data_IF_671351276681
#
_entry.id   IF_671351276681
#
_cell.length_a   1.000
_cell.length_b   1.000
_cell.length_c   1.000
_cell.angle_alpha   90.00
_cell.angle_beta   90.00
_cell.angle_gamma   90.00
#
_symmetry.space_group_name_H-M   'P 1'
#
loop_
_entity.id
_entity.type
_entity.pdbx_description
1 polymer ?
#
# COMPACT_ATOMS: atom_id res chain seq x y z
N UNK A 1 26.93 -26.11 -32.45
CA UNK A 1 25.80 -26.98 -32.01
C UNK A 1 25.06 -27.16 -30.67
N UNK A 2 26.41 -28.28 -30.79
CA UNK A 2 25.81 -29.00 -29.10
C UNK A 2 26.05 -28.19 -28.03
N UNK A 3 26.64 -26.99 -28.08
CA UNK A 3 26.65 -26.17 -26.78
C UNK A 3 25.11 -25.08 -26.55
N UNK A 4 24.63 -24.82 -27.88
CA UNK A 4 23.71 -24.11 -27.71
C UNK A 4 22.35 -24.84 -27.77
N UNK A 5 22.61 -25.80 -28.13
CA UNK A 5 21.00 -26.83 -27.73
C UNK A 5 21.18 -27.18 -25.76
N UNK A 6 22.13 -27.02 -25.40
CA UNK A 6 22.49 -27.46 -23.89
C UNK A 6 22.04 -25.87 -23.68
N UNK A 7 22.48 -25.14 -23.80
CA UNK A 7 21.71 -23.65 -22.83
C UNK A 7 20.57 -22.94 -23.63
N UNK A 8 20.11 -24.13 -24.65
CA UNK A 8 18.47 -23.63 -24.32
C UNK A 8 18.24 -24.89 -23.33
N UNK A 9 18.38 -25.81 -23.03
CA UNK A 9 17.51 -26.78 -22.11
C UNK A 9 17.69 -25.94 -21.03
N UNK A 10 18.99 -26.02 -20.80
CA UNK A 10 19.38 -25.12 -19.76
C UNK A 10 18.89 -23.86 -18.98
N UNK A 11 18.41 -23.23 -20.04
CA UNK A 11 17.58 -21.71 -20.03
C UNK A 11 15.92 -22.45 -19.59
N UNK A 12 15.34 -23.22 -20.27
CA UNK A 12 13.98 -23.72 -19.92
C UNK A 12 14.07 -25.10 -18.49
N UNK A 13 15.07 -25.06 -18.25
CA UNK A 13 14.95 -25.72 -17.06
C UNK A 13 15.35 -24.74 -15.79
N UNK A 14 16.09 -23.86 -16.45
CA UNK A 14 16.19 -22.62 -14.71
C UNK A 14 14.24 -21.76 -14.89
N UNK A 15 14.29 -21.51 -16.27
CA UNK A 15 12.34 -20.87 -16.01
C UNK A 15 11.59 -21.63 -14.95
N UNK A 16 11.38 -22.77 -15.61
CA UNK A 16 10.44 -23.79 -14.67
C UNK A 16 11.24 -23.78 -12.84
N UNK A 17 12.01 -23.82 -12.83
CA UNK A 17 12.60 -23.88 -11.99
C UNK A 17 11.79 -22.66 -10.89
N UNK A 18 12.58 -21.82 -11.57
CA UNK A 18 12.03 -20.38 -10.93
C UNK A 18 10.50 -20.23 -11.02
N UNK A 19 9.63 -20.22 -11.92
CA UNK A 19 8.24 -20.85 -11.84
C UNK A 19 7.52 -21.52 -10.35
N UNK A 20 7.78 -22.79 -10.96
CA UNK A 20 7.87 -24.06 -9.36
C UNK A 20 7.98 -23.24 -8.55
N UNK A 21 9.67 -22.30 -7.97
CA UNK A 21 9.30 -21.75 -6.72
C UNK A 21 8.65 -20.93 -6.46
N UNK A 22 7.70 -20.03 -7.46
CA UNK A 22 6.69 -18.96 -6.89
C UNK A 22 5.56 -19.57 -7.23
N UNK A 23 5.38 -20.92 -7.09
CA UNK A 23 3.77 -21.50 -6.56
C UNK A 23 2.65 -21.34 -7.82
N UNK A 24 3.45 -21.29 -9.32
CA UNK A 24 2.77 -21.38 -10.41
C UNK A 24 1.96 -22.99 -10.36
N UNK A 25 1.29 -23.17 -11.25
CA UNK A 25 0.80 -24.02 -11.74
C UNK A 25 1.94 -24.60 -12.71
N UNK A 26 2.14 -26.35 -12.63
CA UNK A 26 3.15 -26.44 -13.31
C UNK A 26 2.81 -26.69 -14.85
N UNK A 27 1.40 -26.74 -15.50
CA UNK A 27 0.97 -27.24 -16.77
C UNK A 27 0.94 -25.75 -17.35
N UNK A 28 1.11 -24.29 -16.82
CA UNK A 28 1.72 -22.89 -17.15
C UNK A 28 2.76 -22.76 -16.93
N UNK A 29 3.62 -23.25 -16.05
CA UNK A 29 5.42 -22.95 -16.25
C UNK A 29 5.33 -23.71 -17.75
N UNK A 30 4.98 -24.94 -17.66
CA UNK A 30 5.56 -25.82 -18.85
C UNK A 30 5.33 -24.78 -20.31
N UNK A 31 4.14 -24.47 -20.63
CA UNK A 31 3.47 -23.84 -21.27
C UNK A 31 4.35 -22.84 -21.68
N UNK A 32 4.86 -21.84 -20.93
CA UNK A 32 5.86 -20.62 -20.57
C UNK A 32 6.55 -20.74 -21.31
N UNK A 33 7.72 -22.10 -20.77
CA UNK A 33 8.98 -22.06 -20.72
C UNK A 33 9.06 -22.61 -22.59
N UNK A 34 8.20 -23.67 -22.83
CA UNK A 34 8.05 -23.70 -24.38
C UNK A 34 7.68 -22.98 -24.91
N UNK A 35 6.81 -22.14 -25.01
CA UNK A 35 7.16 -20.72 -25.88
C UNK A 35 8.45 -19.81 -25.61
N UNK A 36 9.00 -19.91 -24.79
CA UNK A 36 10.37 -19.15 -24.68
C UNK A 36 11.26 -19.77 -25.22
N UNK A 37 11.40 -20.62 -25.51
CA UNK A 37 11.90 -21.94 -26.28
C UNK A 37 11.73 -21.37 -27.86
N UNK A 38 10.23 -21.55 -28.07
CA UNK A 38 9.95 -21.56 -29.80
C UNK A 38 10.31 -20.34 -29.94
N UNK A 39 10.28 -18.99 -28.86
CA UNK A 39 10.89 -17.48 -29.39
C UNK A 39 12.21 -17.40 -30.06
N UNK A 40 12.83 -18.44 -28.80
CA UNK A 40 14.62 -18.19 -28.74
C UNK A 40 14.46 -18.80 -30.11
N UNK A 41 14.05 -19.72 -30.99
CA UNK A 41 14.34 -20.53 -32.17
C UNK A 41 14.11 -19.73 -33.19
N UNK A 42 13.08 -19.04 -33.01
CA UNK A 42 12.89 -18.28 -34.00
C UNK A 42 13.63 -16.74 -34.26
N UNK A 43 14.80 -17.00 -33.67
CA UNK A 43 15.34 -15.54 -33.52
C UNK A 43 17.03 -15.49 -34.02
N UNK A 44 16.60 -15.48 -35.45
CA UNK A 44 17.62 -15.21 -36.53
C UNK A 44 17.33 -14.61 -37.71
N UNK A 45 16.00 -13.78 -38.00
CA UNK A 45 15.67 -13.19 -38.94
C UNK A 45 14.41 -12.50 -38.76
N UNK A 46 14.62 -11.53 -38.12
CA UNK A 46 13.60 -9.90 -38.05
C UNK A 46 12.24 -10.12 -36.94
N UNK A 47 12.82 -9.64 -35.51
CA UNK A 47 11.83 -9.39 -34.67
C UNK A 47 10.62 -8.26 -35.00
N UNK A 48 10.54 -8.15 -35.97
CA UNK A 48 9.59 -7.12 -36.63
C UNK A 48 8.02 -8.27 -36.56
N UNK A 49 8.42 -9.63 -36.96
CA UNK A 49 6.99 -10.08 -37.35
C UNK A 49 6.31 -10.74 -36.30
N UNK A 50 6.96 -10.81 -35.11
CA UNK A 50 6.32 -11.29 -33.71
C UNK A 50 4.53 -10.27 -33.80
N UNK A 51 3.87 -11.10 -33.71
CA UNK A 51 2.45 -10.26 -33.66
C UNK A 51 2.33 -10.17 -32.43
N UNK A 52 2.52 -10.57 -31.33
CA UNK A 52 2.02 -9.66 -29.33
C UNK A 52 3.22 -9.21 -29.14
N UNK A 53 2.57 -8.47 -28.65
CA UNK A 53 3.79 -7.39 -27.88
C UNK A 53 3.98 -7.96 -26.45
N UNK A 54 3.78 -8.75 -25.82
CA UNK A 54 4.51 -9.54 -24.94
C UNK A 54 5.87 -10.75 -25.53
N UNK A 55 5.40 -11.28 -26.97
CA UNK A 55 7.15 -12.14 -27.71
C UNK A 55 7.64 -11.01 -27.73
N UNK A 56 7.61 -9.77 -28.57
CA UNK A 56 8.31 -8.76 -28.66
C UNK A 56 9.22 -8.68 -27.30
N UNK A 57 9.09 -8.41 -26.10
CA UNK A 57 9.44 -7.89 -24.73
C UNK A 57 10.31 -8.92 -24.17
N UNK A 58 9.96 -10.24 -24.45
CA UNK A 58 10.97 -11.45 -23.96
C UNK A 58 12.03 -11.29 -25.24
N UNK A 59 11.87 -11.32 -26.54
CA UNK A 59 12.41 -11.46 -27.91
C UNK A 59 13.97 -10.17 -27.57
N UNK A 60 13.51 -9.21 -27.18
CA UNK A 60 14.11 -8.09 -26.59
C UNK A 60 15.49 -8.40 -25.96
N UNK A 61 14.80 -8.69 -24.75
CA UNK A 61 15.86 -9.83 -23.66
C UNK A 61 16.75 -10.43 -23.85
N UNK A 62 16.48 -11.20 -24.59
CA UNK A 62 17.23 -12.64 -25.30
C UNK A 62 18.14 -11.72 -26.67
N UNK A 63 17.36 -11.10 -27.50
CA UNK A 63 18.25 -10.27 -28.19
C UNK A 63 19.50 -9.65 -27.27
N UNK A 64 19.47 -8.81 -26.76
CA UNK A 64 20.27 -8.11 -25.80
C UNK A 64 21.07 -8.81 -24.75
N UNK A 65 20.99 -9.68 -24.43
CA UNK A 65 21.65 -10.39 -23.82
C UNK A 65 22.72 -11.37 -24.75
N UNK A 66 22.35 -11.90 -26.18
CA UNK A 66 22.99 -12.05 -27.10
C UNK A 66 24.08 -11.36 -27.69
N UNK A 67 23.32 -10.46 -28.43
CA UNK A 67 24.23 -8.84 -28.89
C UNK A 67 25.17 -8.56 -27.91
N UNK A 68 25.04 -7.77 -26.64
CA UNK A 68 26.18 -7.39 -25.78
C UNK A 68 26.84 -8.88 -25.21
N UNK A 69 26.99 -9.47 -25.45
CA UNK A 69 28.11 -10.81 -25.13
C UNK A 69 27.71 -11.15 -23.14
N UNK A 70 26.42 -10.98 -22.60
CA UNK A 70 26.09 -10.81 -21.25
C UNK A 70 26.26 -12.38 -20.77
N UNK A 71 26.39 -13.05 -19.91
CA UNK A 71 26.46 -14.39 -19.30
C UNK A 71 25.07 -14.24 -19.11
N UNK A 72 24.43 -15.56 -19.27
CA UNK A 72 23.06 -15.59 -19.01
C UNK A 72 22.69 -16.39 -17.40
N UNK A 73 24.26 -16.26 -17.17
CA UNK A 73 23.62 -17.18 -15.48
C UNK A 73 24.33 -15.89 -14.69
N UNK A 74 25.01 -14.80 -14.85
CA UNK A 74 25.51 -13.93 -14.03
C UNK A 74 25.26 -12.56 -15.07
N UNK A 75 23.71 -12.04 -14.58
CA UNK A 75 23.68 -10.67 -15.67
C UNK A 75 23.87 -9.50 -14.69
N UNK A 76 24.91 -8.62 -15.21
CA UNK A 76 24.82 -7.30 -14.55
C UNK A 76 23.36 -6.88 -14.86
N UNK A 77 22.72 -6.38 -14.09
CA UNK A 77 21.40 -5.76 -13.78
C UNK A 77 21.84 -4.36 -14.20
N UNK A 78 22.85 -3.55 -13.77
CA UNK A 78 23.09 -2.27 -14.36
C UNK A 78 23.24 -1.91 -15.21
N UNK A 79 23.83 -2.47 -16.23
CA UNK A 79 24.56 -2.33 -17.59
C UNK A 79 22.93 -2.71 -18.09
N UNK A 80 22.60 -3.93 -18.05
CA UNK A 80 21.47 -4.69 -18.60
C UNK A 80 20.16 -3.49 -18.36
N UNK A 81 20.31 -2.86 -17.86
CA UNK A 81 18.80 -2.01 -17.53
C UNK A 81 19.18 -0.70 -18.21
N UNK A 82 20.50 -0.49 -18.38
CA UNK A 82 21.49 1.23 -19.25
C UNK A 82 20.44 0.59 -20.65
N UNK A 83 21.08 -0.19 -21.18
CA UNK A 83 20.83 -0.96 -22.36
C UNK A 83 19.53 -1.38 -23.14
N UNK A 84 18.60 -1.83 -22.07
CA UNK A 84 17.12 -2.16 -22.18
C UNK A 84 16.58 -0.39 -22.44
N UNK A 85 16.56 -0.12 -21.18
CA UNK A 85 15.88 1.21 -21.32
C UNK A 85 15.93 2.20 -22.80
N UNK A 86 17.07 2.01 -23.18
CA UNK A 86 17.44 2.65 -24.80
C UNK A 86 16.75 2.04 -25.37
N UNK A 87 16.48 0.51 -25.37
CA UNK A 87 16.30 -0.32 -26.68
C UNK A 87 14.46 0.00 -26.45
N UNK A 88 14.13 0.33 -25.78
CA UNK A 88 13.10 0.12 -25.10
C UNK A 88 12.06 1.78 -25.74
N UNK A 89 12.88 2.62 -25.52
CA UNK A 89 12.34 4.37 -25.91
C UNK A 89 12.65 4.07 -27.46
N UNK A 90 13.55 3.46 -28.04
CA UNK A 90 13.71 3.39 -29.62
C UNK A 90 12.99 2.39 -30.31
N UNK A 91 11.98 1.55 -29.28
CA UNK A 91 11.24 0.34 -29.74
C UNK A 91 10.20 0.60 -29.67
N UNK A 92 9.52 1.64 -29.25
CA UNK A 92 8.39 1.95 -28.20
C UNK A 92 7.11 1.68 -28.34
N UNK A 93 6.46 1.35 -30.01
CA UNK A 93 5.59 1.54 -30.72
C UNK A 93 5.42 -0.18 -31.04
N UNK A 94 5.89 -1.37 -30.64
CA UNK A 94 5.74 -2.67 -30.28
C UNK A 94 5.93 -3.15 -29.29
N UNK A 95 6.18 -2.84 -28.20
CA UNK A 95 6.40 -3.37 -27.22
C UNK A 95 5.14 -2.92 -26.07
N UNK A 96 4.95 -4.06 -24.95
CA UNK A 96 3.99 -4.06 -23.86
C UNK A 96 4.77 -2.88 -22.63
N UNK A 97 5.00 -1.74 -23.03
CA UNK A 97 5.39 -0.44 -22.26
C UNK A 97 4.63 -0.65 -20.61
N UNK A 98 3.59 -0.67 -20.14
CA UNK A 98 3.76 -1.10 -18.64
C UNK A 98 4.27 -2.37 -18.49
N UNK A 99 4.55 -3.63 -19.02
CA UNK A 99 5.33 -4.70 -18.95
C UNK A 99 6.81 -4.32 -18.84
N UNK A 100 7.47 -3.44 -19.31
CA UNK A 100 8.94 -3.13 -19.86
C UNK A 100 8.78 -2.33 -18.35
N UNK A 101 7.97 -1.27 -18.04
CA UNK A 101 8.18 -0.30 -17.12
C UNK A 101 8.23 -0.58 -15.75
N UNK A 102 7.20 -2.33 -15.69
CA UNK A 102 6.96 -2.77 -14.33
C UNK A 102 8.69 -3.83 -14.02
N UNK A 103 9.17 -4.57 -15.06
CA UNK A 103 10.44 -4.88 -15.39
C UNK A 103 11.59 -4.15 -15.02
N UNK A 104 11.45 -2.87 -15.94
CA UNK A 104 12.59 -1.74 -14.79
C UNK A 104 12.39 -1.16 -13.67
N UNK A 105 11.30 -1.19 -13.06
CA UNK A 105 10.98 -1.13 -11.41
C UNK A 105 11.41 -2.28 -10.57
N UNK A 106 11.06 -3.71 -11.30
CA UNK A 106 11.70 -4.64 -10.23
C UNK A 106 13.13 -5.16 -9.85
N UNK A 107 13.85 -4.53 -11.32
CA UNK A 107 15.01 -4.69 -11.24
C UNK A 107 15.92 -3.74 -10.77
N UNK A 108 15.16 -2.23 -10.79
CA UNK A 108 15.04 -1.89 -9.66
C UNK A 108 15.65 -2.23 -7.82
N UNK A 109 14.17 -2.23 -7.90
CA UNK A 109 14.24 -3.02 -6.31
C UNK A 109 14.90 -4.15 -6.31
N UNK A 110 15.51 -4.60 -6.61
CA UNK A 110 16.36 -5.70 -6.47
C UNK A 110 18.02 -5.31 -6.41
N UNK A 111 17.99 -4.29 -7.47
CA UNK A 111 19.63 -3.71 -7.25
C UNK A 111 19.76 -2.62 -5.75
N UNK A 112 18.49 -2.21 -5.19
CA UNK A 112 18.59 -1.31 -4.17
C UNK A 112 18.67 -2.51 -3.23
N UNK A 113 17.63 -3.22 -3.14
CA UNK A 113 18.08 -4.26 -2.04
C UNK A 113 19.45 -5.27 -1.88
N UNK A 114 20.13 -5.48 -3.18
CA UNK A 114 21.74 -5.62 -3.10
C UNK A 114 22.37 -4.53 -2.39
N UNK A 115 22.02 -3.25 -3.02
CA UNK A 115 22.59 -2.14 -2.51
C UNK A 115 22.56 -1.94 -0.60
N UNK A 116 21.44 -2.02 -0.32
CA UNK A 116 20.77 -1.94 1.29
C UNK A 116 21.40 -3.43 1.97
N UNK A 117 21.83 -4.54 1.39
CA UNK A 117 22.27 -5.50 2.06
C UNK A 117 24.20 -5.53 2.07
N UNK A 118 24.59 -4.49 1.01
CA UNK A 118 26.00 -3.76 1.20
C UNK A 118 25.94 -3.16 1.97
N UNK A 119 25.13 -1.67 2.42
CA UNK A 119 24.88 -1.32 3.43
C UNK A 119 24.88 -1.83 4.62
N UNK A 120 24.03 -2.62 5.20
CA UNK A 120 23.96 -3.14 6.12
C UNK A 120 25.17 -4.03 6.38
N UNK A 121 26.12 -4.79 5.58
CA UNK A 121 27.08 -5.44 5.77
C UNK A 121 27.93 -4.60 6.39
N UNK A 122 28.50 -3.89 5.54
CA UNK A 122 29.74 -2.55 5.58
C UNK A 122 29.41 -1.99 6.96
N UNK A 123 27.99 -1.62 7.19
CA UNK A 123 27.90 -0.92 8.79
C UNK A 123 28.22 -2.35 9.98
N UNK A 124 27.78 -3.29 9.61
CA UNK A 124 28.50 -4.75 10.80
C UNK A 124 29.56 -4.72 10.79
N UNK A 125 30.22 -4.37 10.00
CA UNK A 125 31.55 -4.28 10.00
C UNK A 125 32.25 -3.48 10.94
N UNK A 126 31.75 -2.05 10.67
CA UNK A 126 32.26 -1.18 11.34
C UNK A 126 32.04 -1.40 13.07
N UNK A 127 30.93 -1.99 12.81
CA UNK A 127 30.82 -2.10 14.86
C UNK A 127 31.38 -3.35 15.76
N UNK A 128 31.65 -4.18 14.63
CA UNK A 128 32.61 -5.16 15.25
C UNK A 128 34.33 -5.01 15.47
N UNK A 129 35.04 -3.86 14.83
CA UNK A 129 35.54 -3.17 15.07
C UNK A 129 35.88 -2.44 15.96
N UNK A 130 34.82 -1.84 16.08
CA UNK A 130 34.47 -0.96 17.85
C UNK A 130 34.35 -1.77 18.68
N UNK A 131 34.17 -3.03 19.11
CA UNK A 131 34.09 -3.69 20.31
C UNK A 131 35.36 -4.14 20.52
N UNK A 132 36.20 -4.72 19.48
CA UNK A 132 37.84 -5.40 19.63
C UNK A 132 38.72 -3.88 20.26
N UNK A 133 37.87 -2.86 20.23
CA UNK A 133 39.04 -1.37 20.49
C UNK A 133 38.59 -1.55 21.80
N UNK A 134 37.82 -2.19 22.94
CA UNK A 134 37.61 -1.76 24.08
C UNK A 134 38.20 -2.53 25.20
N UNK A 135 38.88 -3.86 24.45
CA UNK A 135 40.03 -4.48 25.37
C UNK A 135 41.51 -3.91 25.41
N UNK A 136 41.53 -2.78 25.51
CA UNK A 136 43.16 -2.37 25.22
C UNK A 136 43.31 -2.00 26.60
N UNK A 137 43.51 -2.89 27.68
CA UNK A 137 44.10 -2.88 29.09
C UNK A 137 45.69 -2.47 28.53
N UNK A 138 46.02 -1.46 29.00
CA UNK A 138 47.73 -1.51 29.03
C UNK A 138 48.74 -2.63 29.68
N UNK A 139 48.22 -4.14 29.45
CA UNK A 139 48.43 -4.52 30.25
C UNK A 139 48.22 -6.35 28.98
N UNK A 140 48.50 -5.64 27.81
CA UNK A 140 48.56 -6.75 26.61
C UNK A 140 49.95 -8.19 26.29
N UNK A 141 49.37 -8.52 27.23
CA UNK A 141 50.90 -9.89 27.20
C UNK A 141 51.03 -10.17 25.44
N UNK A 142 52.33 -9.84 25.27
CA UNK A 142 53.17 -9.80 23.88
C UNK A 142 52.31 -11.43 23.46
N UNK A 143 51.61 -11.58 22.48
CA UNK A 143 51.14 -12.18 21.73
C UNK A 143 52.37 -13.00 20.93
N UNK A 144 53.28 -14.08 21.75
CA UNK A 144 54.17 -14.64 20.54
C UNK A 144 53.89 -14.53 19.36
N UNK A 145 52.58 -14.97 18.84
CA UNK A 145 52.23 -14.99 17.50
C UNK A 145 52.42 -13.68 16.46
N UNK A 146 52.13 -12.74 17.32
CA UNK A 146 52.01 -11.25 16.19
C UNK A 146 53.83 -11.20 16.38
N UNK A 147 54.74 -11.41 17.49
CA UNK A 147 56.14 -10.88 17.86
C UNK A 147 56.57 -11.96 16.29
N UNK A 148 56.28 -13.46 16.29
CA UNK A 148 56.53 -14.21 15.54
C UNK A 148 56.60 -14.11 13.74
N UNK A 149 54.76 -13.26 13.64
CA UNK A 149 54.38 -12.70 12.15
C UNK A 149 55.37 -11.44 11.74
N UNK A 150 55.49 -10.83 13.08
CA UNK A 150 56.45 -9.54 12.29
C UNK A 150 57.91 -9.53 12.33
N UNK A 151 58.71 -10.57 12.84
CA UNK A 151 59.56 -11.30 13.04
C UNK A 151 59.83 -11.75 11.50
N UNK A 152 59.01 -12.44 11.18
CA UNK A 152 59.24 -13.33 10.00
C UNK A 152 58.99 -12.49 8.79
N UNK A 153 58.24 -11.69 8.48
CA UNK A 153 58.18 -10.65 7.64
C UNK A 153 59.31 -9.43 7.49
N UNK A 154 59.73 -9.01 8.93
CA UNK A 154 61.36 -8.67 8.81
C UNK A 154 62.31 -9.16 8.49
N UNK A 155 62.59 -10.53 8.56
CA UNK A 155 63.29 -11.62 7.59
C UNK A 155 63.41 -12.11 6.89
N UNK A 156 62.17 -12.01 6.05
CA UNK A 156 61.97 -11.82 4.57
C UNK A 156 61.50 -13.35 4.50
N UNK A 157 61.16 -14.29 5.27
CA UNK A 157 60.94 -15.55 5.37
C UNK A 157 59.32 -15.74 4.96
N UNK A 158 58.83 -14.65 5.25
CA UNK A 158 57.09 -14.65 4.98
C UNK A 158 57.16 -14.18 3.36
N UNK A 159 57.90 -13.09 2.91
CA UNK A 159 57.93 -12.85 1.48
C UNK A 159 57.34 -13.37 0.01
N UNK A 160 57.15 -14.80 0.25
CA UNK A 160 56.64 -15.95 -0.69
C UNK A 160 55.33 -15.45 -0.39
N UNK A 161 54.88 -15.45 0.57
CA UNK A 161 53.20 -15.69 1.05
C UNK A 161 52.52 -14.80 1.12
N UNK A 162 53.21 -13.35 1.65
CA UNK A 162 52.53 -11.74 1.87
C UNK A 162 52.15 -11.66 0.23
N UNK A 163 52.18 -11.91 -0.68
CA UNK A 163 51.58 -11.29 -2.40
C UNK A 163 50.37 -12.07 -2.61
N UNK A 164 50.35 -13.29 -1.67
CA UNK A 164 48.80 -14.07 -1.30
C UNK A 164 48.30 -13.37 -0.58
N UNK A 165 48.75 -12.72 0.64
CA UNK A 165 47.45 -11.84 1.50
C UNK A 165 46.98 -11.05 0.79
N UNK A 166 48.03 -10.13 0.24
CA UNK A 166 47.50 -9.00 -0.54
C UNK A 166 46.88 -9.23 -2.00
N UNK A 167 47.24 -10.18 -2.40
CA UNK A 167 46.73 -10.66 -3.83
C UNK A 167 45.50 -10.76 -3.40
N UNK A 168 44.79 -9.59 -4.67
CA UNK A 168 43.23 -9.54 -4.29
C UNK A 168 42.38 -9.15 -2.87
N UNK A 169 42.01 -7.41 -2.90
CA UNK A 169 41.24 -6.87 -2.13
C UNK A 169 39.67 -7.91 -2.22
N UNK A 170 39.80 -8.77 -1.39
CA UNK A 170 38.18 -9.79 -1.41
C UNK A 170 37.26 -8.95 -2.07
N UNK A 171 37.10 -9.53 -3.66
CA UNK A 171 35.76 -8.83 -4.27
C UNK A 171 34.80 -9.64 -3.26
N UNK A 172 34.27 -9.67 -2.46
CA UNK A 172 32.95 -10.19 -1.25
C UNK A 172 32.05 -10.62 -2.29
N UNK A 173 31.68 -11.77 -2.49
CA UNK A 173 30.81 -12.26 -2.90
C UNK A 173 29.29 -11.38 -3.00
N UNK A 174 29.09 -10.29 -3.99
CA UNK A 174 28.00 -9.74 -4.43
C UNK A 174 26.75 -10.95 -4.35
N UNK A 175 25.66 -10.67 -3.83
CA UNK A 175 24.46 -11.86 -3.38
C UNK A 175 24.37 -12.42 -4.77
N UNK A 176 23.65 -13.20 -4.49
CA UNK A 176 23.01 -14.40 -5.55
C UNK A 176 22.97 -13.59 -7.16
N UNK A 177 23.29 -13.84 -8.21
CA UNK A 177 24.16 -13.48 -8.99
C UNK A 177 22.43 -13.57 -10.21
N UNK A 178 21.73 -12.72 -10.60
CA UNK A 178 20.73 -12.73 -11.51
C UNK A 178 21.13 -13.31 -12.56
N UNK A 179 19.74 -14.69 -12.87
CA UNK A 179 20.00 -15.69 -14.21
C UNK A 179 18.99 -14.80 -15.18
N UNK A 180 19.41 -15.22 -16.12
CA UNK A 180 18.31 -15.11 -17.54
C UNK A 180 16.68 -15.64 -17.21
N UNK A 181 16.77 -16.81 -16.39
CA UNK A 181 15.41 -17.29 -16.27
C UNK A 181 14.72 -16.66 -14.91
N UNK A 182 15.54 -16.17 -14.30
CA UNK A 182 14.74 -15.20 -13.59
C UNK A 182 14.32 -13.19 -14.17
N UNK A 183 14.88 -12.92 -14.73
CA UNK A 183 14.96 -11.65 -15.61
C UNK A 183 13.39 -12.05 -16.52
N UNK A 184 13.27 -13.44 -17.23
CA UNK A 184 11.99 -13.94 -17.67
C UNK A 184 10.86 -14.52 -16.79
N UNK A 185 11.17 -14.99 -15.90
CA UNK A 185 9.88 -15.04 -14.68
C UNK A 185 9.53 -13.48 -14.18
N UNK A 186 10.39 -13.05 -13.98
CA UNK A 186 10.10 -11.45 -13.72
C UNK A 186 9.11 -11.40 -14.73
N UNK A 187 9.68 -10.70 -15.84
CA UNK A 187 9.16 -10.27 -17.03
C UNK A 187 7.27 -11.13 -16.85
N UNK A 188 7.01 -12.23 -16.96
CA UNK A 188 5.70 -12.77 -17.11
C UNK A 188 5.19 -12.14 -15.96
N UNK A 189 5.83 -12.23 -15.27
CA UNK A 189 5.18 -11.39 -13.29
C UNK A 189 4.49 -10.41 -13.90
N UNK A 190 5.24 -9.02 -14.73
CA UNK A 190 4.77 -7.91 -14.70
C UNK A 190 3.64 -7.78 -15.54
N UNK A 191 3.67 -8.93 -16.48
CA UNK A 191 3.07 -8.93 -17.78
C UNK A 191 1.09 -9.33 -17.09
N UNK A 192 1.62 -10.54 -16.43
CA UNK A 192 0.38 -10.94 -15.69
C UNK A 192 0.17 -9.73 -15.06
N UNK A 193 0.11 -8.86 -13.94
CA UNK A 193 -0.37 -7.97 -13.28
C UNK A 193 -0.82 -6.63 -14.35
N UNK A 194 0.06 -6.89 -15.02
CA UNK A 194 -0.54 -5.61 -15.99
C UNK A 194 -1.60 -5.75 -16.49
N UNK A 195 -2.08 -6.71 -17.27
CA UNK A 195 -2.88 -7.50 -17.79
C UNK A 195 -4.46 -7.33 -16.43
N UNK A 196 -3.75 -7.54 -15.36
CA UNK A 196 -4.66 -7.77 -14.39
C UNK A 196 -5.20 -6.82 -13.67
N UNK A 197 -4.19 -5.29 -14.38
CA UNK A 197 -4.82 -4.09 -14.10
C UNK A 197 -5.52 -3.33 -15.14
N UNK A 198 -5.48 -3.84 -15.98
CA UNK A 198 -5.93 -3.37 -17.34
C UNK A 198 -7.61 -3.80 -17.15
N UNK A 199 -7.48 -5.36 -16.88
CA UNK A 199 -9.16 -5.74 -16.24
C UNK A 199 -9.29 -4.91 -15.22
N UNK A 200 -9.17 -4.55 -14.56
CA UNK A 200 -9.39 -3.99 -13.12
C UNK A 200 -10.15 -2.61 -13.46
N UNK A 201 -9.09 -1.66 -14.18
CA UNK A 201 -9.18 -0.64 -14.59
C UNK A 201 -10.81 -0.60 -15.73
N UNK A 202 -10.77 -1.59 -17.07
CA UNK A 202 -12.30 -1.59 -17.48
C UNK A 202 -13.15 -1.80 -16.84
N UNK A 203 -13.05 -3.04 -15.52
CA UNK A 203 -14.31 -2.74 -14.67
C UNK A 203 -14.61 -1.27 -13.83
N UNK A 204 -13.45 -1.11 -13.64
CA UNK A 204 -13.95 0.69 -13.15
C UNK A 204 -14.51 1.29 -14.22
N UNK A 205 -14.65 1.38 -15.26
CA UNK A 205 -14.67 2.48 -16.05
C UNK A 205 -16.27 1.30 -16.75
N UNK A 206 -16.64 0.43 -16.74
CA UNK A 206 -17.73 -0.06 -17.02
C UNK A 206 -19.20 0.42 -15.79
N UNK A 207 -18.24 0.05 -14.46
CA UNK A 207 -19.02 0.65 -13.44
C UNK A 207 -19.33 1.62 -12.83
N UNK A 208 -17.79 2.40 -13.54
CA UNK A 208 -18.42 4.45 -13.20
C UNK A 208 -20.17 4.39 -14.30
N UNK A 209 -20.00 3.88 -15.36
CA UNK A 209 -21.14 3.83 -16.59
C UNK A 209 -22.08 3.51 -16.44
N UNK A 210 -22.06 2.48 -15.27
CA UNK A 210 -23.52 1.83 -15.10
C UNK A 210 -23.82 2.66 -14.07
N UNK A 211 -23.15 3.54 -12.74
CA UNK A 211 -23.33 4.09 -11.91
C UNK A 211 -24.06 5.38 -12.30
N UNK A 212 -23.21 5.74 -13.26
CA UNK A 212 -24.09 7.00 -14.27
C UNK A 212 -25.26 7.13 -14.38
N UNK A 213 -26.03 5.62 -15.48
CA UNK A 213 -26.60 5.30 -15.82
C UNK A 213 -27.95 5.18 -14.63
N UNK A 214 -27.37 4.63 -13.50
CA UNK A 214 -28.24 4.39 -12.13
C UNK A 214 -28.85 6.37 -11.43
N UNK A 215 -27.65 6.70 -11.55
CA UNK A 215 -27.85 8.31 -11.02
C UNK A 215 -28.79 9.13 -12.30
N UNK A 216 -28.49 8.71 -13.49
CA UNK A 216 -29.34 9.73 -14.57
C UNK A 216 -30.96 9.28 -14.41
N UNK A 217 -31.01 7.76 -14.29
CA UNK A 217 -32.18 6.90 -14.20
C UNK A 217 -32.80 7.42 -12.48
N UNK A 218 -31.82 7.89 -11.46
CA UNK A 218 -32.50 8.24 -10.20
C UNK A 218 -33.82 9.77 -10.23
N UNK A 219 -33.26 10.56 -11.20
CA UNK A 219 -33.57 11.98 -11.33
C UNK A 219 -35.05 11.58 -11.76
N UNK A 220 -35.44 10.28 -12.72
CA UNK A 220 -36.65 10.35 -13.27
C UNK A 220 -37.60 9.57 -12.76
N UNK A 221 -37.05 8.82 -11.90
CA UNK A 221 -38.12 7.96 -10.94
C UNK A 221 -38.41 8.95 -9.69
N UNK A 222 -37.98 9.99 -9.65
CA UNK A 222 -38.24 11.18 -8.59
C UNK A 222 -39.47 12.01 -8.67
N UNK A 223 -40.66 11.50 -9.05
CA UNK A 223 -41.54 12.05 -9.12
C UNK A 223 -42.39 11.64 -7.05
N UNK A 224 -42.37 13.33 -7.14
CA UNK A 224 -42.66 13.44 -5.80
C UNK A 224 -42.11 12.85 -4.20
N UNK A 225 -40.89 12.76 -3.79
CA UNK A 225 -40.68 12.37 -2.57
C UNK A 225 -41.06 13.04 -1.38
N UNK A 226 -42.82 12.66 -0.81
CA UNK A 226 -42.86 13.30 0.66
C UNK A 226 -41.81 12.37 1.77
N UNK A 227 -40.91 12.71 1.83
CA UNK A 227 -40.33 11.97 2.78
C UNK A 227 -41.17 11.84 3.94
N UNK A 228 -41.59 12.99 4.32
CA UNK A 228 -42.09 13.41 5.62
C UNK A 228 -43.44 12.10 5.54
N UNK A 229 -44.17 11.87 4.72
CA UNK A 229 -45.27 11.47 4.36
C UNK A 229 -44.62 9.78 4.40
N UNK A 230 -43.38 9.24 4.00
CA UNK A 230 -43.20 8.19 4.16
C UNK A 230 -42.69 7.61 5.52
N UNK A 231 -42.10 8.34 6.35
CA UNK A 231 -41.94 8.61 7.74
C UNK A 231 -42.81 8.05 8.45
N UNK A 232 -43.78 8.65 8.10
CA UNK A 232 -45.09 8.87 8.85
C UNK A 232 -45.73 7.11 8.48
N UNK A 233 -45.85 7.13 7.17
CA UNK A 233 -46.68 5.37 6.80
C UNK A 233 -45.68 4.12 7.30
N UNK A 234 -44.14 4.55 7.18
CA UNK A 234 -43.72 3.12 7.90
C UNK A 234 -43.77 3.16 9.45
N UNK A 235 -44.24 4.41 9.86
CA UNK A 235 -44.24 4.44 11.84
C UNK A 235 -45.99 3.79 12.16
N UNK A 236 -46.80 4.10 10.97
CA UNK A 236 -48.15 3.27 11.11
C UNK A 236 -48.12 2.11 10.89
N UNK A 237 -47.36 1.60 10.19
CA UNK A 237 -46.77 0.21 9.64
C UNK A 237 -46.18 -0.59 9.98
N UNK A 238 -44.94 0.06 10.93
CA UNK A 238 -44.53 -0.69 12.45
C UNK A 238 -45.73 -0.79 13.37
N UNK A 239 -46.41 0.38 13.73
CA UNK A 239 -47.16 -0.06 14.91
C UNK A 239 -48.34 -0.80 14.40
N UNK A 240 -49.41 -0.99 13.39
CA UNK A 240 -50.15 -2.28 12.91
C UNK A 240 -49.56 -3.30 12.98
N UNK A 241 -47.78 -3.71 13.09
CA UNK A 241 -47.48 -4.98 13.03
C UNK A 241 -47.23 -5.32 14.37
N UNK A 242 -47.12 -4.18 15.05
CA UNK A 242 -46.61 -4.34 16.63
C UNK A 242 -47.87 -5.18 17.51
N UNK A 243 -49.16 -4.69 17.19
CA UNK A 243 -50.59 -4.36 17.72
C UNK A 243 -50.61 -6.23 16.78
N UNK A 244 -51.08 -6.33 16.21
CA UNK A 244 -50.86 -7.87 15.07
C UNK A 244 -49.82 -8.88 15.87
N UNK A 245 -48.92 -8.86 16.26
CA UNK A 245 -47.57 -10.00 16.88
C UNK A 245 -48.26 -9.66 18.25
N UNK A 246 -48.65 -8.62 18.88
CA UNK A 246 -48.93 -8.18 20.48
C UNK A 246 -47.17 -8.82 20.91
N UNK A 247 -46.02 -8.08 20.42
CA UNK A 247 -44.64 -8.55 20.38
C UNK A 247 -44.18 -6.49 20.47
N UNK A 248 -42.92 -6.62 21.07
CA UNK A 248 -42.38 -5.29 21.56
C UNK A 248 -41.61 -5.07 20.32
N UNK A 249 -41.00 -6.09 20.01
CA UNK A 249 -39.79 -6.28 18.68
C UNK A 249 -40.45 -6.88 17.49
N UNK A 250 -40.29 -6.18 16.52
CA UNK A 250 -40.87 -6.63 15.06
C UNK A 250 -39.85 -6.87 14.13
N UNK A 251 -39.97 -8.12 13.51
CA UNK A 251 -39.02 -8.20 12.49
C UNK A 251 -39.36 -7.10 11.26
N UNK A 252 -37.92 -6.16 10.32
CA UNK A 252 -37.90 -5.58 9.43
C UNK A 252 -39.10 -5.88 8.37
N UNK A 253 -38.76 -7.15 7.77
CA UNK A 253 -39.48 -7.87 6.62
C UNK A 253 -40.88 -7.66 7.03
N UNK A 254 -41.53 -8.14 8.04
CA UNK A 254 -43.12 -8.09 8.46
C UNK A 254 -43.22 -6.09 7.86
N UNK A 255 -42.91 -5.58 8.44
CA UNK A 255 -42.79 -4.11 8.54
C UNK A 255 -42.80 -3.91 6.85
N UNK A 256 -41.68 -3.63 6.35
CA UNK A 256 -41.51 -3.93 4.98
C UNK A 256 -42.64 -4.24 3.85
N UNK A 257 -43.75 -5.74 4.11
CA UNK A 257 -44.08 -6.16 3.62
C UNK A 257 -45.53 -5.28 3.77
N UNK A 258 -46.30 -4.52 5.10
CA UNK A 258 -47.20 -3.91 5.58
C UNK A 258 -47.12 -2.49 4.71
N UNK A 259 -45.73 -1.92 4.68
CA UNK A 259 -45.42 -0.92 3.52
C UNK A 259 -45.77 -0.99 2.67
N UNK A 260 -45.45 -1.98 2.05
CA UNK A 260 -46.03 -2.37 0.36
C UNK A 260 -47.39 -2.22 0.49
N UNK A 261 -48.38 -2.62 1.18
CA UNK A 261 -49.68 -2.89 0.93
C UNK A 261 -50.06 -1.86 1.17
N UNK A 262 -49.45 -0.60 1.68
CA UNK A 262 -50.02 0.62 1.77
C UNK A 262 -49.36 1.78 0.92
N UNK A 263 -48.49 1.29 0.01
CA UNK A 263 -47.74 2.15 -0.82
C UNK A 263 -49.09 1.71 -2.46
N UNK A 264 -48.95 0.00 -2.34
CA UNK A 264 -50.09 0.42 -3.68
C UNK A 264 -51.71 0.25 -2.82
N UNK A 265 -51.57 0.70 -2.12
CA UNK A 265 -52.77 1.34 -1.69
C UNK A 265 -53.08 2.68 -2.04
N UNK A 266 -52.28 3.36 -1.54
CA UNK A 266 -51.73 4.93 -1.62
C UNK A 266 -51.50 5.37 -3.24
N UNK A 267 -50.70 4.78 -3.75
CA UNK A 267 -50.29 5.22 -5.27
C UNK A 267 -50.72 4.22 -6.59
N UNK A 268 -51.03 3.27 -6.25
CA UNK A 268 -51.71 2.12 -7.37
C UNK A 268 -50.70 1.22 -8.37
N UNK A 269 -50.85 0.72 -8.93
CA UNK A 269 -49.26 -0.42 -9.47
C UNK A 269 -48.78 0.48 -10.39
N UNK A 270 -47.67 0.31 -10.51
CA UNK A 270 -46.44 0.80 -11.11
C UNK A 270 -45.92 -0.62 -11.70
N UNK A 271 -45.80 -0.82 -12.66
CA UNK A 271 -44.91 -1.98 -13.26
C UNK A 271 -43.62 -1.53 -13.16
N UNK A 272 -43.33 -2.40 -12.79
CA UNK A 272 -41.37 -3.55 -12.74
C UNK A 272 -40.98 -2.28 -11.71
N UNK A 273 -40.51 -2.76 -10.10
CA UNK A 273 -39.51 -2.28 -9.47
C UNK A 273 -39.97 -2.19 -8.29
N UNK A 274 -41.00 -3.07 -7.44
CA UNK A 274 -41.40 -3.14 -6.02
C UNK A 274 -40.51 -3.70 -5.41
N UNK A 275 -39.69 -4.63 -5.69
CA UNK A 275 -39.21 -5.23 -4.64
C UNK A 275 -38.09 -5.13 -4.31
N UNK A 276 -37.32 -4.09 -4.87
CA UNK A 276 -36.25 -3.52 -4.76
C UNK A 276 -36.92 -2.12 -4.13
N UNK A 277 -37.33 -1.29 -4.50
CA UNK A 277 -38.17 0.41 -4.57
C UNK A 277 -38.76 -0.13 -2.82
N UNK A 278 -39.44 -0.84 -2.77
CA UNK A 278 -40.00 -1.26 -0.98
C UNK A 278 -38.93 -1.59 0.16
N UNK A 279 -37.87 -2.36 -0.56
CA UNK A 279 -36.74 -2.41 0.07
C UNK A 279 -35.24 -1.40 0.65
N UNK A 280 -35.71 -0.47 -0.20
CA UNK A 280 -34.82 0.86 -0.35
C UNK A 280 -35.37 1.88 0.35
N UNK A 281 -36.73 1.89 0.59
CA UNK A 281 -38.09 3.22 0.60
C UNK A 281 -38.24 2.02 2.35
N UNK A 282 -38.26 0.91 2.85
CA UNK A 282 -38.03 0.32 4.04
C UNK A 282 -36.49 0.92 4.91
N UNK A 283 -35.68 0.48 4.15
CA UNK A 283 -34.61 0.54 4.49
C UNK A 283 -33.96 2.10 4.92
N UNK A 284 -33.90 2.98 4.35
CA UNK A 284 -34.45 4.13 4.18
C UNK A 284 -34.98 4.66 5.40
N UNK A 285 -36.38 4.43 5.34
CA UNK A 285 -37.65 4.65 6.81
C UNK A 285 -37.28 4.32 7.34
N UNK A 286 -36.23 3.00 7.83
CA UNK A 286 -35.54 2.44 8.96
C UNK A 286 -34.94 3.21 9.73
N UNK A 287 -33.79 3.54 8.55
CA UNK A 287 -32.52 4.37 9.29
C UNK A 287 -33.43 5.75 9.70
N UNK A 288 -34.19 6.55 8.85
CA UNK A 288 -34.47 7.73 9.33
C UNK A 288 -35.69 7.33 10.18
N UNK A 289 -35.86 6.04 10.83
CA UNK A 289 -37.14 5.99 12.26
C UNK A 289 -36.41 6.07 13.07
N UNK A 290 -34.95 5.51 13.24
CA UNK A 290 -33.59 5.41 14.17
C UNK A 290 -33.12 6.50 14.22
N UNK A 291 -32.87 6.97 13.23
CA UNK A 291 -32.07 8.21 13.22
C UNK A 291 -32.84 9.38 13.99
N UNK A 292 -33.74 9.64 13.72
CA UNK A 292 -34.90 10.70 14.52
C UNK A 292 -34.94 10.02 16.02
N UNK A 293 -34.54 8.76 16.31
CA UNK A 293 -35.32 8.45 17.72
C UNK A 293 -36.69 7.94 17.42
N UNK A 294 -37.47 7.67 16.50
CA UNK A 294 -38.64 6.87 16.52
C UNK A 294 -38.97 5.21 16.67
N UNK A 295 -37.58 4.26 16.34
CA UNK A 295 -37.74 2.94 16.84
C UNK A 295 -35.73 3.04 17.57
N UNK A 296 -35.95 1.46 18.18
CA UNK A 296 -34.57 1.03 18.15
C UNK A 296 -34.49 0.06 16.93
N UNK A 297 -33.33 -0.16 16.62
CA UNK A 297 -32.65 -1.52 16.19
C UNK A 297 -31.90 -2.28 16.80
N UNK A 298 -32.18 -3.73 16.71
CA UNK A 298 -31.29 -4.20 17.26
C UNK A 298 -31.53 -5.79 16.23
N UNK A 299 -29.90 -6.35 16.37
CA UNK A 299 -29.51 -8.07 15.52
C UNK A 299 -28.45 -8.50 16.64
N UNK A 300 -28.54 -9.35 17.14
CA UNK A 300 -27.91 -10.22 17.43
C UNK A 300 -26.78 -11.26 17.01
N UNK A 301 -27.23 -11.13 15.51
CA UNK A 301 -26.33 -11.75 14.97
C UNK A 301 -26.00 -11.76 13.65
N UNK A 302 -24.71 -11.57 12.52
CA UNK A 302 -24.59 -11.13 11.30
C UNK A 302 -25.71 -11.67 10.41
N UNK A 303 -26.34 -13.31 10.37
CA UNK A 303 -27.05 -13.77 9.75
C UNK A 303 -28.83 -13.44 10.43
N UNK A 304 -29.18 -12.83 11.48
CA UNK A 304 -29.98 -12.20 12.26
C UNK A 304 -30.91 -11.46 11.41
N UNK A 305 -32.20 -11.57 11.60
CA UNK A 305 -33.32 -10.53 11.29
C UNK A 305 -32.66 -9.05 11.96
N UNK A 306 -32.82 -8.29 11.03
CA UNK A 306 -33.15 -6.82 12.38
C UNK A 306 -34.34 -7.10 12.80
N UNK A 307 -34.37 -6.51 14.08
CA UNK A 307 -35.37 -5.82 14.60
C UNK A 307 -35.69 -5.02 14.98
N UNK A 308 -36.89 -4.61 15.03
CA UNK A 308 -37.26 -2.92 14.80
C UNK A 308 -38.08 -3.19 16.81
N UNK A 309 -38.00 -2.31 17.50
CA UNK A 309 -38.87 -1.71 18.59
C UNK A 309 -39.17 -0.35 18.84
N UNK A 310 -40.14 -0.03 18.58
CA UNK A 310 -41.05 1.06 19.28
C UNK A 310 -40.41 1.84 20.14
N UNK A 311 -40.01 2.73 20.42
CA UNK A 311 -39.28 3.39 22.07
C UNK A 311 -39.95 4.53 22.67
N UNK A 312 -42.03 4.81 22.11
CA UNK A 312 -42.27 5.95 22.53
C UNK A 312 -43.99 4.37 22.51
N UNK A 313 -44.09 3.58 23.23
CA UNK A 313 -45.15 2.67 22.85
C UNK A 313 -46.86 3.74 23.43
N UNK A 314 -46.19 4.18 24.12
CA UNK A 314 -47.54 5.52 24.95
C UNK A 314 -48.08 6.60 24.66
N UNK A 315 -47.19 6.61 23.17
CA UNK A 315 -47.61 8.04 22.41
C UNK A 315 -49.19 7.80 21.51
N UNK A 316 -49.85 8.18 21.42
CA UNK A 316 -51.38 7.66 20.60
C UNK A 316 -50.93 8.53 18.87
N UNK A 317 -50.29 9.15 19.10
CA UNK A 317 -50.06 10.00 17.50
C UNK A 317 -48.66 10.53 16.48
N UNK A 318 -48.51 10.10 15.20
CA UNK A 318 -47.26 10.37 14.85
C UNK A 318 -46.70 12.09 15.71
N UNK A 319 -47.24 13.02 15.19
CA UNK A 319 -46.74 14.02 16.04
C UNK A 319 -46.80 14.54 17.71
N UNK A 320 -46.98 13.02 18.39
CA UNK A 320 -46.65 13.84 19.84
C UNK A 320 -45.04 12.88 19.79
N UNK A 321 -44.80 11.81 18.99
CA UNK A 321 -43.70 11.39 18.75
C UNK A 321 -42.34 11.50 18.00
N UNK A 322 -43.07 12.94 16.83
CA UNK A 322 -42.16 13.61 16.35
C UNK A 322 -41.84 14.78 17.67
N UNK A 323 -42.33 15.74 18.43
CA UNK A 323 -42.03 15.85 19.07
C UNK A 323 -41.36 15.65 20.64
N UNK A 324 -41.12 14.69 20.77
CA UNK A 324 -40.93 14.04 21.82
C UNK A 324 -38.99 13.49 21.45
N UNK A 325 -39.37 13.03 20.73
CA UNK A 325 -37.92 12.95 19.96
C UNK A 325 -36.67 13.87 19.53
N UNK A 326 -37.19 15.32 18.85
CA UNK A 326 -37.15 16.15 18.70
C UNK A 326 -36.65 16.49 20.21
N UNK A 327 -37.26 16.87 21.24
CA UNK A 327 -36.15 17.58 22.71
C UNK A 327 -35.50 16.08 22.94
N UNK A 328 -35.33 14.73 22.87
CA UNK A 328 -34.55 14.11 22.85
C UNK A 328 -32.83 14.25 21.97
N UNK A 329 -33.02 14.57 21.39
CA UNK A 329 -32.31 15.09 19.87
C UNK A 329 -31.39 16.62 20.51
N UNK A 330 -32.59 17.61 21.57
CA UNK A 330 -31.93 18.58 21.36
C UNK A 330 -30.77 18.40 22.88
N UNK A 331 -31.65 17.83 23.47
CA UNK A 331 -30.72 17.29 25.27
C UNK A 331 -29.64 16.28 24.76
N UNK A 332 -29.61 15.69 23.89
CA UNK A 332 -28.07 14.97 23.90
C UNK A 332 -27.59 15.56 22.85
N UNK A 333 -28.09 16.38 21.96
CA UNK A 333 -26.80 17.97 21.44
C UNK A 333 -26.32 18.90 21.96
N UNK A 334 -27.53 19.27 23.89
CA UNK A 334 -26.56 20.06 24.59
C UNK A 334 -25.61 18.80 25.37
N UNK A 335 -25.90 17.92 25.90
CA UNK A 335 -24.61 17.06 26.04
C UNK A 335 -23.49 17.09 25.50
N UNK A 336 -23.72 16.53 24.30
CA UNK A 336 -22.23 16.73 23.42
C UNK A 336 -21.57 18.12 22.69
N UNK A 337 -22.55 19.17 23.34
CA UNK A 337 -21.39 20.35 23.63
C UNK A 337 -20.97 20.64 24.57
N UNK A 338 -21.33 19.90 26.03
CA UNK A 338 -20.84 19.67 27.35
C UNK A 338 -19.08 18.95 27.42
N UNK A 339 -19.18 18.24 26.48
CA UNK A 339 -18.05 17.18 26.47
C UNK A 339 -17.37 17.78 25.05
N UNK A 340 -15.54 18.23 25.61
CA UNK A 340 -14.75 18.75 25.54
C UNK A 340 -14.23 17.32 24.63
N UNK A 341 -14.16 16.78 23.27
CA UNK A 341 -13.82 15.78 22.63
C UNK A 341 -11.87 15.98 23.10
N UNK A 342 -11.58 14.24 23.28
CA UNK A 342 -9.86 14.20 23.61
C UNK A 342 -9.52 14.93 22.39
N UNK A 343 -9.93 14.70 21.00
CA UNK A 343 -8.77 15.67 20.74
C UNK A 343 -8.86 17.24 20.33
N UNK A 344 -9.81 17.45 21.17
CA UNK A 344 -9.44 19.29 21.63
C UNK A 344 -8.54 19.13 22.46
N UNK A 345 -8.76 18.26 23.32
CA UNK A 345 -7.76 18.31 24.55
C UNK A 345 -6.66 17.91 24.60
N UNK A 346 -6.38 17.20 23.22
CA UNK A 346 -4.87 17.10 22.44
C UNK A 346 -4.37 18.29 22.12
N UNK A 347 -4.98 18.97 20.99
CA UNK A 347 -5.18 20.12 20.23
C UNK A 347 -4.65 21.14 21.14
N UNK A 348 -5.30 20.92 22.88
CA UNK A 348 -4.90 22.30 23.59
C UNK A 348 -3.56 22.07 24.33
N UNK A 349 -3.36 21.13 24.70
CA UNK A 349 -1.78 20.33 24.95
C UNK A 349 -0.44 20.44 24.36
N UNK A 350 -0.83 20.79 22.86
CA UNK A 350 0.07 20.56 21.97
C UNK A 350 0.50 22.61 22.00
N UNK A 351 -0.70 23.58 21.99
CA UNK A 351 -0.82 24.70 21.51
C UNK A 351 -0.33 25.37 22.99
N UNK A 352 -0.62 24.69 24.41
CA UNK A 352 0.20 24.96 25.45
C UNK A 352 2.07 24.94 25.37
N UNK A 353 2.54 23.71 24.82
CA UNK A 353 3.70 23.25 24.68
C UNK A 353 4.65 24.22 23.46
N UNK A 354 3.68 24.32 22.57
CA UNK A 354 4.54 25.52 21.81
C UNK A 354 4.33 27.04 22.33
N UNK A 355 3.97 27.56 23.27
CA UNK A 355 3.72 28.65 23.59
C UNK A 355 5.02 28.35 24.59
N UNK A 356 4.89 27.37 25.34
CA UNK A 356 6.36 27.46 26.88
C UNK A 356 7.36 27.28 25.52
N UNK A 357 7.59 26.52 24.36
CA UNK A 357 8.83 26.39 23.93
C UNK A 357 9.08 28.01 23.62
N UNK A 358 7.89 28.56 22.75
CA UNK A 358 8.40 29.87 22.25
C UNK A 358 9.23 30.81 23.19
N UNK A 359 8.59 30.66 24.67
CA UNK A 359 9.08 31.13 25.62
C UNK A 359 10.61 31.28 26.54
N UNK A 360 10.62 29.66 26.64
CA UNK A 360 11.77 29.56 26.45
C UNK A 360 12.95 29.66 25.42
N UNK A 361 12.65 29.78 24.54
CA UNK A 361 13.48 30.58 23.35
C UNK A 361 13.92 32.04 23.82
N UNK A 362 12.80 32.55 23.64
CA UNK A 362 12.74 34.52 24.43
C UNK A 362 14.05 34.29 25.26
N UNK A 363 13.78 33.23 26.00
CA UNK A 363 14.41 33.70 27.18
C UNK A 363 16.09 33.31 27.13
N UNK A 364 16.55 32.48 26.25
CA UNK A 364 18.07 31.99 26.16
C UNK A 364 18.27 33.24 24.73
N UNK A 365 17.21 33.74 24.33
CA UNK A 365 17.88 35.06 23.47
C UNK A 365 17.88 36.20 24.78
N UNK A 366 17.00 36.36 25.21
CA UNK A 366 17.93 37.35 26.01
C UNK A 366 19.31 37.06 27.43
N UNK A 367 19.23 35.72 27.06
CA UNK A 367 20.35 35.65 28.28
C UNK A 367 21.92 35.72 27.08
N UNK A 368 21.42 35.62 25.98
CA UNK A 368 22.77 35.72 24.79
C UNK A 368 23.18 37.19 24.78
N UNK A 369 21.40 37.62 24.55
CA UNK A 369 22.25 39.58 24.50
C UNK A 369 22.76 39.63 25.72
N UNK A 370 22.35 39.45 26.98
CA UNK A 370 22.87 39.96 28.24
C UNK A 370 24.83 39.56 27.79
N UNK A 371 24.52 38.47 28.05
CA UNK A 371 26.03 37.84 28.18
C UNK A 371 26.89 38.14 26.45
N UNK A 372 26.71 39.18 25.85
CA UNK A 372 26.94 39.66 25.11
C UNK A 372 27.03 41.42 25.51
N UNK A 373 26.07 41.76 25.94
CA UNK A 373 26.44 43.01 26.75
C UNK A 373 27.68 42.98 27.38
N UNK A 374 27.69 41.68 28.45
CA UNK A 374 28.65 41.69 29.81
C UNK A 374 30.12 41.63 29.10
N UNK A 375 30.17 41.06 28.20
CA UNK A 375 31.61 40.73 27.15
C UNK A 375 31.91 41.88 26.55
N UNK A 376 31.23 42.70 25.93
CA UNK A 376 31.04 44.36 25.30
C UNK A 376 32.22 45.32 26.33
N UNK A 377 31.59 44.87 27.75
CA UNK A 377 32.00 45.79 28.76
C UNK A 377 33.27 45.36 29.44
N UNK A 378 33.35 44.03 29.24
CA UNK A 378 34.63 43.72 30.19
C UNK A 378 35.72 44.16 28.77
N UNK A 379 35.42 44.26 27.52
CA UNK A 379 36.28 44.96 26.14
C UNK A 379 37.03 46.10 26.73
N UNK A 380 36.14 47.16 27.38
CA UNK A 380 36.57 48.28 27.82
C UNK A 380 37.17 48.27 29.15
N UNK A 381 38.89 48.30 28.77
CA UNK A 381 39.71 48.07 30.13
C UNK A 381 40.08 49.44 30.52
N UNK A 382 39.60 49.82 31.48
CA UNK A 382 39.81 51.40 31.81
C UNK A 382 41.04 51.97 32.29
N UNK A 383 42.26 51.22 32.04
CA UNK A 383 43.57 51.37 31.84
C UNK A 383 44.48 52.24 31.05
N UNK A 384 43.82 52.24 29.59
CA UNK A 384 44.55 52.95 28.32
C UNK A 384 44.16 54.33 28.30
N UNK A 385 43.32 55.07 29.26
CA UNK A 385 43.53 56.44 29.03
C UNK A 385 44.44 57.34 30.18
N UNK A 386 45.48 56.97 30.59
CA UNK A 386 46.11 57.57 31.58
C UNK A 386 47.84 57.21 31.55
N UNK A 387 47.91 58.31 29.96
CA UNK A 387 49.33 58.26 29.51
C UNK A 387 49.52 59.69 28.93
N UNK A 388 49.61 60.70 29.70
CA UNK A 388 50.55 62.10 28.97
C UNK A 388 51.09 62.31 30.22
#
# INVERSE_FOLDING_TARGET
MQQAVLDDWFLRQDILDQLMNQEEEASEAERYADRIMRIAQEDSAEHQVLTDPFDRSVALVLSLVKEEGMDPWNIDLSAFLKLFTQRVRKESSGLDLPACGRLIRMSWEVLNQQASTLFDRVIAMDMEDEDEFFDFGWEAEYDDEEFIFTSSVLEGSADQHLPAFFGERMRRDEGRPSTLGELLSALKDACDEAEILKAKEEYRKVHAEELKNMLDNVGSRMHNEDMEGDIRRCWISMRKVTQELGQSKVPVVKVTNQLKEILLETFGEIPEGYDVESKITSFVAGLFLTHRGYAWISQEGPEDPIMLEDRWPNAETFDEVTVLAEKLMEEDSQSIKGDETESMRHAARLAQRAQQAIEEEKERLKQEEMAKLAAESESENPGDWLVE
#
